data_IF_077007398752
#
_entry.id   IF_077007398752
#
_cell.length_a   1.000
_cell.length_b   1.000
_cell.length_c   1.000
_cell.angle_alpha   90.00
_cell.angle_beta   90.00
_cell.angle_gamma   90.00
#
_symmetry.space_group_name_H-M   'P 1'
#
loop_
_entity.id
_entity.type
_entity.pdbx_description
1 polymer ?
#
# COMPACT_ATOMS: atom_id res chain seq x y z
N UNK A 1 4.56 0.07 -39.18
CA UNK A 1 4.45 -0.38 -37.56
C UNK A 1 4.72 0.80 -37.16
N UNK A 2 4.22 1.09 -36.10
CA UNK A 2 4.63 2.15 -34.92
C UNK A 2 5.73 1.44 -34.21
N UNK A 3 6.56 2.37 -34.70
CA UNK A 3 7.81 2.19 -33.58
C UNK A 3 7.70 1.88 -32.47
N UNK A 4 7.97 0.79 -31.66
CA UNK A 4 7.45 0.82 -29.92
C UNK A 4 8.31 1.33 -29.42
N UNK A 5 9.83 1.72 -29.56
CA UNK A 5 11.11 2.99 -28.83
C UNK A 5 10.28 4.38 -28.90
N UNK A 6 9.50 4.63 -30.13
CA UNK A 6 9.00 5.60 -30.29
C UNK A 6 8.26 6.33 -29.44
N UNK A 7 6.82 4.85 -29.09
CA UNK A 7 5.82 5.35 -28.14
C UNK A 7 6.46 5.52 -26.87
N UNK A 8 7.44 4.48 -26.47
CA UNK A 8 8.44 4.53 -25.08
C UNK A 8 8.60 5.85 -24.23
N UNK A 9 9.27 6.34 -25.35
CA UNK A 9 10.05 7.95 -25.49
C UNK A 9 8.86 8.73 -25.13
N UNK A 10 7.87 9.06 -25.85
CA UNK A 10 6.95 10.02 -25.61
C UNK A 10 6.30 9.29 -24.32
N UNK A 11 6.18 8.05 -23.70
CA UNK A 11 5.67 7.93 -22.38
C UNK A 11 6.27 8.21 -21.24
N UNK A 12 7.54 8.39 -21.28
CA UNK A 12 8.38 9.24 -20.40
C UNK A 12 8.72 10.39 -20.80
N UNK A 13 8.87 10.49 -21.68
CA UNK A 13 9.16 12.42 -21.88
C UNK A 13 7.35 13.21 -21.24
N UNK A 14 6.50 12.91 -21.67
CA UNK A 14 5.41 13.32 -20.96
C UNK A 14 4.12 12.74 -19.86
N UNK A 15 5.31 11.93 -19.38
CA UNK A 15 5.14 11.15 -17.85
C UNK A 15 3.54 10.53 -17.87
N UNK A 16 3.20 9.45 -19.02
CA UNK A 16 1.48 9.09 -19.35
C UNK A 16 2.33 7.77 -19.75
N UNK A 17 0.89 6.46 -18.61
CA UNK A 17 1.32 5.10 -18.72
C UNK A 17 0.50 4.86 -20.45
N UNK A 18 0.16 5.19 -20.84
CA UNK A 18 -0.60 4.60 -21.89
C UNK A 18 -1.31 5.82 -23.07
N UNK A 19 -0.71 5.51 -24.22
CA UNK A 19 -1.02 6.11 -25.69
C UNK A 19 -1.79 5.28 -26.50
N UNK A 20 -3.20 6.27 -27.08
CA UNK A 20 -4.27 5.06 -27.46
C UNK A 20 -3.35 5.57 -29.06
N UNK A 21 -3.63 4.40 -29.77
CA UNK A 21 -3.19 4.44 -31.13
C UNK A 21 -4.25 4.07 -32.19
N UNK A 22 -4.25 6.09 -32.75
CA UNK A 22 -5.92 5.90 -33.49
C UNK A 22 -5.61 5.92 -35.28
N UNK A 23 -6.50 4.84 -35.80
CA UNK A 23 -6.57 4.90 -36.88
C UNK A 23 -8.19 5.07 -37.58
N UNK A 24 -8.15 6.15 -38.54
CA UNK A 24 -9.65 6.33 -39.26
C UNK A 24 -10.74 6.69 -37.94
N UNK A 25 -10.18 7.90 -36.95
CA UNK A 25 -10.93 8.36 -35.87
C UNK A 25 -11.11 6.96 -34.82
N UNK A 26 -10.67 5.82 -34.60
CA UNK A 26 -10.83 4.82 -33.76
C UNK A 26 -10.08 4.55 -33.32
N UNK A 27 -9.74 4.38 -32.14
CA UNK A 27 -8.63 3.83 -31.52
C UNK A 27 -8.85 1.99 -31.94
N UNK A 28 -7.52 1.72 -32.28
CA UNK A 28 -7.14 0.41 -32.79
C UNK A 28 -6.42 -0.06 -32.17
N UNK A 29 -5.46 0.28 -31.43
CA UNK A 29 -4.66 -0.51 -29.99
C UNK A 29 -4.56 0.60 -29.13
N UNK A 30 -4.16 0.30 -27.75
CA UNK A 30 -3.38 1.41 -26.88
C UNK A 30 -2.44 0.75 -26.73
N UNK A 31 -0.82 1.71 -26.64
CA UNK A 31 0.27 1.13 -26.02
C UNK A 31 0.42 1.46 -24.60
N UNK A 32 0.92 0.67 -24.04
CA UNK A 32 0.84 0.83 -22.48
C UNK A 32 2.25 0.97 -22.51
N UNK A 33 3.25 1.68 -21.87
CA UNK A 33 4.20 1.65 -21.74
C UNK A 33 4.71 0.62 -20.98
N UNK A 34 6.00 0.24 -21.19
CA UNK A 34 6.68 -0.92 -20.50
C UNK A 34 7.17 0.00 -19.02
N UNK A 35 7.02 -0.10 -18.21
CA UNK A 35 7.71 0.41 -16.58
C UNK A 35 9.07 -0.16 -16.94
N UNK A 36 9.60 0.85 -17.10
CA UNK A 36 10.71 0.69 -17.19
C UNK A 36 11.80 -0.26 -16.39
N UNK A 37 12.05 -1.42 -16.91
CA UNK A 37 12.89 -2.40 -16.23
C UNK A 37 14.17 -2.19 -16.12
N UNK A 38 14.82 -0.46 -15.91
CA UNK A 38 15.85 0.17 -16.23
C UNK A 38 15.20 1.24 -15.39
N UNK A 39 14.09 1.75 -15.02
CA UNK A 39 13.82 2.75 -14.25
C UNK A 39 15.18 3.08 -12.99
N UNK A 40 15.10 4.45 -12.69
CA UNK A 40 15.81 4.85 -11.69
C UNK A 40 15.95 4.33 -10.58
N UNK A 41 16.83 3.42 -9.53
CA UNK A 41 16.63 2.59 -8.46
C UNK A 41 16.20 4.54 -7.19
N UNK A 42 15.10 4.06 -6.50
CA UNK A 42 14.64 4.95 -5.97
C UNK A 42 15.17 4.32 -4.30
N UNK A 43 16.05 4.93 -3.42
CA UNK A 43 16.74 5.01 -2.48
C UNK A 43 15.47 4.72 -1.26
N UNK A 44 14.75 4.79 -1.33
CA UNK A 44 13.21 5.33 -0.29
C UNK A 44 13.27 3.64 0.00
N UNK A 45 13.27 3.54 1.06
CA UNK A 45 12.84 1.93 2.09
C UNK A 45 11.24 1.50 1.90
N UNK A 46 10.84 0.72 1.44
CA UNK A 46 9.70 0.32 1.94
C UNK A 46 9.17 -0.79 3.23
N UNK A 47 8.57 -0.31 3.88
CA UNK A 47 8.23 -1.38 5.11
C UNK A 47 6.79 -1.79 5.15
N UNK A 48 7.18 -3.61 4.86
CA UNK A 48 6.40 -4.09 4.70
C UNK A 48 5.85 -4.69 6.15
N UNK A 49 4.18 -4.69 6.76
CA UNK A 49 3.95 -5.03 7.91
C UNK A 49 3.32 -6.37 7.54
N UNK A 50 4.33 -7.53 7.99
CA UNK A 50 3.80 -9.08 7.45
C UNK A 50 3.58 -9.81 8.89
N UNK A 51 3.51 -8.90 9.65
CA UNK A 51 3.89 -9.69 11.07
C UNK A 51 2.47 -10.35 12.10
N UNK A 52 1.27 -10.02 11.57
CA UNK A 52 0.21 -10.40 11.90
C UNK A 52 -0.43 -11.83 11.79
N UNK A 53 -1.29 -12.58 12.41
CA UNK A 53 -1.83 -13.89 12.65
C UNK A 53 -3.12 -14.37 11.56
N UNK A 54 -3.47 -12.90 11.25
CA UNK A 54 -4.61 -13.79 9.83
C UNK A 54 -5.73 -14.50 10.27
N UNK A 55 -5.89 -14.35 11.64
CA UNK A 55 -6.51 -15.14 12.06
C UNK A 55 -8.15 -15.07 11.64
N UNK A 56 -8.74 -13.98 11.24
CA UNK A 56 -9.89 -13.94 10.48
C UNK A 56 -10.22 -14.79 8.81
N UNK A 57 -9.11 -15.30 8.85
CA UNK A 57 -8.85 -16.36 7.24
C UNK A 57 -8.56 -17.66 7.72
N UNK A 58 -8.88 -17.95 9.17
CA UNK A 58 -8.67 -19.38 9.44
C UNK A 58 -9.88 -20.17 8.39
N UNK A 59 -9.70 -21.27 8.40
CA UNK A 59 -8.30 -22.19 8.16
C UNK A 59 -7.21 -21.99 7.38
N UNK A 60 -7.54 -20.66 6.71
CA UNK A 60 -6.53 -21.01 5.36
C UNK A 60 -4.87 -20.33 6.24
N UNK A 61 -5.31 -19.53 6.79
CA UNK A 61 -3.65 -18.60 8.10
C UNK A 61 -3.69 -20.36 9.22
N UNK A 62 -3.92 -21.71 9.52
CA UNK A 62 -3.36 -22.46 10.38
C UNK A 62 -2.22 -22.67 10.10
N UNK A 63 -1.74 -22.42 8.64
CA UNK A 63 -0.36 -23.01 8.51
C UNK A 63 0.73 -22.47 7.23
N UNK A 64 -0.31 -21.05 7.14
CA UNK A 64 0.26 -20.02 5.96
C UNK A 64 0.04 -18.53 6.66
N UNK A 65 1.15 -17.67 6.72
CA UNK A 65 1.23 -16.29 7.04
C UNK A 65 0.32 -15.94 6.48
N UNK A 66 -0.63 -14.95 6.94
CA UNK A 66 -1.63 -14.06 5.67
C UNK A 66 -0.93 -13.25 4.34
N UNK A 67 0.05 -13.19 4.36
CA UNK A 67 1.22 -12.47 3.28
C UNK A 67 1.87 -13.51 2.12
N UNK A 68 1.65 -14.65 2.78
CA UNK A 68 2.33 -16.25 1.96
C UNK A 68 0.85 -16.64 1.21
N UNK A 69 -0.42 -16.05 1.62
CA UNK A 69 -1.49 -16.80 1.24
C UNK A 69 -1.21 -16.62 -0.61
N UNK A 70 -1.67 -17.57 -1.72
CA UNK A 70 -1.64 -17.56 -3.12
C UNK A 70 -2.84 -16.47 -3.47
N UNK A 71 -2.22 -15.58 -3.89
CA UNK A 71 -3.51 -14.74 -5.21
C UNK A 71 -2.70 -15.16 -6.35
N UNK A 72 -3.69 -15.94 -7.10
CA UNK A 72 -2.68 -16.49 -8.13
C UNK A 72 -1.77 -17.89 -7.87
N UNK A 73 -1.23 -17.43 -9.14
CA UNK A 73 0.44 -18.29 -8.92
C UNK A 73 1.21 -17.94 -7.73
N UNK A 74 0.80 -16.50 -7.21
CA UNK A 74 2.37 -15.95 -6.56
C UNK A 74 1.61 -15.58 -4.82
N UNK A 75 2.73 -15.79 -3.73
CA UNK A 75 2.02 -15.26 -2.63
C UNK A 75 2.02 -13.20 -3.13
N UNK A 76 0.73 -12.91 -1.79
CA UNK A 76 0.78 -11.64 -1.65
C UNK A 76 1.47 -10.77 -1.77
N UNK A 77 2.42 -11.15 -0.60
CA UNK A 77 3.67 -10.45 -0.33
C UNK A 77 4.33 -10.17 -1.85
N UNK A 78 4.58 -11.35 -2.81
CA UNK A 78 5.34 -11.01 -3.85
C UNK A 78 5.00 -9.98 -4.85
N UNK A 79 3.34 -10.20 -4.97
CA UNK A 79 3.11 -9.07 -5.54
C UNK A 79 2.37 -7.83 -5.43
N UNK A 80 3.35 -7.92 -3.86
CA UNK A 80 3.33 -6.38 -2.94
C UNK A 80 4.51 -5.73 -3.49
N UNK A 81 5.74 -6.34 -3.54
CA UNK A 81 7.06 -6.46 -3.86
C UNK A 81 7.20 -6.03 -5.36
N UNK A 82 6.95 -6.92 -6.15
CA UNK A 82 6.73 -6.84 -7.14
C UNK A 82 6.03 -5.63 -7.76
N UNK A 83 5.09 -4.78 -7.17
CA UNK A 83 4.68 -3.46 -7.75
C UNK A 83 5.41 -3.08 -7.09
N UNK A 84 6.48 -2.43 -5.86
CA UNK A 84 6.89 -1.57 -5.20
C UNK A 84 8.11 -1.50 -6.47
N UNK A 85 9.10 -2.90 -6.83
CA UNK A 85 9.79 -3.03 -7.71
C UNK A 85 9.94 -2.26 -9.21
N UNK A 86 8.76 -2.70 -10.03
CA UNK A 86 8.25 -1.79 -10.93
C UNK A 86 8.52 -0.34 -11.19
N UNK A 87 8.09 0.16 -9.97
CA UNK A 87 7.84 1.91 -10.00
C UNK A 87 9.91 1.77 -9.20
N UNK A 88 10.80 1.32 -9.40
CA UNK A 88 11.57 1.75 -8.81
C UNK A 88 12.32 1.49 -7.33
N UNK A 89 11.31 1.24 -6.82
CA UNK A 89 11.86 0.76 -5.20
C UNK A 89 12.15 -0.31 -5.14
N UNK A 90 13.51 -0.70 -4.53
CA UNK A 90 14.17 -1.88 -4.17
C UNK A 90 14.41 -2.45 -2.57
N UNK A 91 14.30 -1.71 -1.89
CA UNK A 91 14.78 -1.76 -0.69
C UNK A 91 13.75 -1.83 0.13
N UNK A 92 13.75 -3.06 0.64
CA UNK A 92 12.42 -3.68 1.45
C UNK A 92 12.68 -3.64 3.10
N UNK A 93 12.06 -3.15 3.73
CA UNK A 93 12.20 -4.09 5.30
C UNK A 93 11.13 -4.65 5.85
N UNK A 94 11.00 -6.04 5.89
CA UNK A 94 9.78 -7.04 6.72
C UNK A 94 9.70 -7.81 7.45
N UNK A 95 8.74 -6.59 8.51
CA UNK A 95 8.55 -6.95 9.58
C UNK A 95 7.46 -8.19 9.44
N UNK A 96 8.41 -9.34 10.22
CA UNK A 96 7.59 -10.66 10.68
C UNK A 96 7.24 -10.80 11.94
N UNK A 97 6.55 -11.77 12.19
CA UNK A 97 6.23 -12.37 14.04
C UNK A 97 5.63 -14.02 13.70
N UNK A 98 4.44 -13.79 13.36
CA UNK A 98 4.05 -15.54 13.00
C UNK A 98 4.41 -16.08 11.52
N UNK A 99 4.92 -17.25 11.75
CA UNK A 99 5.59 -18.22 10.99
C UNK A 99 6.66 -17.21 10.00
N UNK A 100 7.52 -16.76 10.95
CA UNK A 100 8.43 -16.10 9.86
C UNK A 100 9.14 -16.35 8.87
N UNK A 101 9.63 -17.80 9.48
CA UNK A 101 10.52 -19.05 8.80
C UNK A 101 10.02 -19.02 6.67
N UNK A 102 8.39 -19.13 7.00
CA UNK A 102 8.18 -18.91 5.80
C UNK A 102 8.40 -17.94 4.97
N UNK A 103 7.97 -16.54 5.68
CA UNK A 103 8.44 -15.69 4.66
C UNK A 103 9.95 -15.45 3.75
N UNK A 104 10.96 -15.48 5.09
CA UNK A 104 12.37 -15.76 5.23
C UNK A 104 13.04 -16.46 4.30
N UNK A 105 12.10 -18.02 4.25
CA UNK A 105 13.11 -18.82 2.98
C UNK A 105 12.62 -18.87 1.88
N UNK A 106 11.33 -18.26 1.90
CA UNK A 106 11.01 -17.72 0.40
C UNK A 106 11.48 -16.96 -0.29
N UNK A 107 11.57 -15.57 0.45
CA UNK A 107 12.42 -14.16 -0.48
C UNK A 107 13.69 -14.28 -0.04
N UNK A 108 14.59 -15.24 0.63
CA UNK A 108 16.22 -14.84 1.20
C UNK A 108 16.19 -13.35 1.18
N UNK A 109 17.37 -12.65 0.60
CA UNK A 109 17.85 -11.44 0.84
C UNK A 109 17.09 -10.31 -0.22
N UNK A 110 16.17 -10.88 -0.89
CA UNK A 110 15.57 -10.38 -2.17
C UNK A 110 15.94 -10.23 -3.91
N UNK A 111 17.26 -10.78 -3.83
CA UNK A 111 18.12 -11.20 -5.02
C UNK A 111 17.08 -11.78 -6.03
N UNK A 112 16.15 -13.02 -5.80
CA UNK A 112 15.72 -13.74 -7.06
C UNK A 112 14.62 -12.46 -7.67
N UNK A 113 14.32 -11.83 -6.80
CA UNK A 113 13.02 -10.34 -6.89
C UNK A 113 14.09 -9.17 -7.60
N UNK A 114 15.09 -9.29 -7.65
CA UNK A 114 16.11 -8.30 -8.07
C UNK A 114 15.80 -7.03 -6.78
N UNK A 115 15.67 -7.08 -5.86
CA UNK A 115 15.18 -6.15 -4.31
C UNK A 115 16.56 -6.37 -3.39
N UNK A 116 16.75 -5.70 -2.43
CA UNK A 116 17.09 -5.84 -1.15
C UNK A 116 16.18 -5.91 -0.13
N UNK A 117 16.10 -7.25 0.84
CA UNK A 117 15.69 -7.53 1.98
C UNK A 117 15.71 -7.55 2.81
N UNK A 118 15.82 -6.94 4.15
CA UNK A 118 15.96 -7.12 5.61
C UNK A 118 14.84 -7.58 6.26
N UNK A 119 15.04 -7.99 7.23
CA UNK A 119 14.12 -8.90 8.31
C UNK A 119 13.83 -7.71 9.63
N UNK A 120 12.90 -7.32 10.17
CA UNK A 120 12.41 -7.20 11.44
C UNK A 120 11.53 -8.12 11.82
N UNK A 121 12.20 -8.92 13.19
CA UNK A 121 11.62 -10.36 14.13
C UNK A 121 10.81 -9.16 15.18
N UNK A 122 9.78 -9.65 15.27
CA UNK A 122 9.50 -8.84 16.44
C UNK A 122 9.29 -9.79 17.17
N UNK A 123 9.36 -10.19 18.67
CA UNK A 123 9.64 -10.35 19.97
C UNK A 123 7.93 -11.00 20.88
N UNK A 124 7.24 -10.01 20.18
CA UNK A 124 6.13 -10.21 20.42
C UNK A 124 5.34 -9.19 19.48
N UNK A 125 3.90 -9.24 19.35
CA UNK A 125 3.67 -8.28 18.06
C UNK A 125 3.39 -7.04 18.81
N UNK A 126 4.13 -5.95 18.25
CA UNK A 126 4.22 -4.47 18.50
C UNK A 126 3.22 -3.63 17.96
N UNK A 127 1.97 -4.48 17.16
CA UNK A 127 0.91 -3.46 16.30
C UNK A 127 1.79 -3.19 15.03
N UNK A 128 0.83 -2.03 14.28
CA UNK A 128 1.46 -1.91 12.87
C UNK A 128 2.39 -0.61 12.93
N UNK A 129 2.38 0.13 13.79
CA UNK A 129 3.62 0.81 14.54
C UNK A 129 4.71 0.90 15.27
N UNK A 130 4.43 0.15 16.08
CA UNK A 130 5.50 -0.49 17.21
C UNK A 130 6.80 -1.18 16.52
N UNK A 131 6.34 -2.22 15.36
CA UNK A 131 7.59 -2.46 14.80
C UNK A 131 8.40 -1.63 14.19
N UNK A 132 8.06 -0.27 13.43
CA UNK A 132 9.03 0.43 12.83
C UNK A 132 10.27 0.56 14.16
N UNK A 133 9.84 0.85 15.52
CA UNK A 133 10.59 1.25 16.22
C UNK A 133 12.02 0.39 16.76
N UNK A 134 12.00 -0.79 16.16
CA UNK A 134 13.24 -1.63 15.86
C UNK A 134 13.87 -1.63 14.82
N UNK A 135 13.66 -0.83 13.98
CA UNK A 135 14.14 -0.45 12.78
C UNK A 135 15.65 0.17 13.07
N UNK A 136 16.71 -0.43 12.63
CA UNK A 136 17.96 -0.04 13.28
C UNK A 136 18.51 1.36 12.50
N UNK A 137 18.51 2.29 13.00
CA UNK A 137 19.07 3.62 12.41
C UNK A 137 20.00 3.25 11.16
N UNK A 138 21.22 2.66 11.16
CA UNK A 138 22.00 2.50 9.92
C UNK A 138 21.16 1.89 8.76
N UNK A 139 19.77 1.00 9.06
CA UNK A 139 19.29 0.62 7.97
C UNK A 139 18.29 1.86 6.99
N UNK A 140 18.23 2.67 7.79
CA UNK A 140 17.54 4.06 7.43
C UNK A 140 18.39 5.37 6.92
N UNK A 141 17.94 6.18 5.25
CA UNK A 141 18.88 7.30 5.04
C UNK A 141 17.85 8.56 5.21
N UNK A 142 17.77 9.47 4.14
CA UNK A 142 17.36 11.05 4.23
C UNK A 142 15.89 11.16 3.60
N UNK A 143 16.01 9.87 3.03
CA UNK A 143 14.77 9.77 1.75
C UNK A 143 13.63 9.24 2.61
N UNK A 144 12.10 9.74 2.28
CA UNK A 144 11.06 9.49 2.69
C UNK A 144 10.95 7.78 2.94
N UNK A 145 10.08 7.44 3.83
CA UNK A 145 9.58 5.68 4.14
C UNK A 145 8.59 5.71 3.59
N UNK A 146 7.81 4.60 3.32
CA UNK A 146 7.02 3.88 3.15
C UNK A 146 6.49 2.89 3.94
N UNK A 147 5.59 2.73 4.34
CA UNK A 147 5.06 2.00 5.18
C UNK A 147 4.01 1.44 4.62
N UNK A 148 3.74 0.05 4.45
CA UNK A 148 2.29 -0.57 4.04
C UNK A 148 1.88 -1.82 4.72
N UNK A 149 0.52 -1.95 4.56
CA UNK A 149 0.52 -3.25 6.11
C UNK A 149 0.65 -4.60 4.49
N UNK A 150 0.92 -5.63 4.90
CA UNK A 150 1.45 -6.54 4.33
C UNK A 150 0.41 -7.65 3.77
N UNK A 151 -1.08 -6.99 3.78
CA UNK A 151 -2.27 -7.68 3.30
C UNK A 151 -3.08 -6.57 2.47
N UNK A 152 -2.46 -5.76 1.76
CA UNK A 152 -2.92 -4.79 1.58
C UNK A 152 -2.40 -5.20 -0.35
N UNK A 153 -3.55 -5.24 -1.33
CA UNK A 153 -3.22 -5.42 -2.92
C UNK A 153 -3.40 -4.16 -3.35
N UNK A 154 -2.77 -3.36 -4.06
CA UNK A 154 -3.60 -2.32 -4.83
C UNK A 154 -2.50 -2.21 -5.74
N UNK A 155 -3.16 -1.15 -7.40
CA UNK A 155 -2.12 -0.70 -8.28
C UNK A 155 -2.07 0.47 -8.29
N UNK A 156 -1.72 1.06 -6.59
CA UNK A 156 -1.18 2.40 -6.65
C UNK A 156 -0.11 2.61 -7.23
N UNK A 157 0.08 3.75 -8.14
CA UNK A 157 1.56 4.43 -8.40
C UNK A 157 2.36 5.21 -7.17
N UNK A 158 2.90 4.61 -6.35
CA UNK A 158 3.84 5.29 -5.46
C UNK A 158 4.66 5.87 -5.74
N UNK A 159 5.44 5.55 -6.84
CA UNK A 159 5.96 7.06 -7.48
C UNK A 159 5.59 8.63 -7.71
N UNK A 160 4.40 7.82 -8.14
CA UNK A 160 3.15 9.76 -8.36
C UNK A 160 2.99 9.88 -6.92
N UNK A 161 2.43 8.69 -5.79
CA UNK A 161 2.39 9.67 -4.34
C UNK A 161 3.46 9.99 -3.55
N UNK A 162 4.83 9.45 -3.93
CA UNK A 162 6.14 10.09 -3.04
C UNK A 162 6.04 11.57 -4.10
N UNK A 163 6.00 11.74 -5.13
CA UNK A 163 5.92 13.13 -5.46
C UNK A 163 4.84 14.24 -5.46
N UNK A 164 3.72 13.46 -4.98
CA UNK A 164 3.15 14.69 -3.82
C UNK A 164 3.09 14.84 -2.60
N UNK A 165 3.84 13.59 -1.80
CA UNK A 165 4.50 14.07 -0.39
C UNK A 165 5.87 14.98 -0.78
N UNK A 166 6.38 14.66 -1.69
CA UNK A 166 7.33 15.68 -1.46
C UNK A 166 6.63 17.28 -1.98
N UNK A 167 6.21 17.38 -2.85
CA UNK A 167 5.51 18.21 -3.21
C UNK A 167 4.49 19.37 -2.28
N UNK A 168 4.26 18.49 -1.13
CA UNK A 168 3.04 18.93 -0.44
C UNK A 168 4.09 19.98 0.84
N UNK A 169 5.75 19.22 1.17
CA UNK A 169 6.92 19.58 1.72
C UNK A 169 5.98 18.93 3.13
N UNK A 170 5.14 18.48 3.26
CA UNK A 170 4.92 17.53 4.51
C UNK A 170 5.76 16.38 5.28
N UNK A 171 5.52 16.38 7.09
CA UNK A 171 6.15 15.32 7.01
C UNK A 171 5.87 13.85 7.10
N UNK A 172 4.49 14.18 7.06
CA UNK A 172 3.82 12.52 6.78
C UNK A 172 2.62 12.63 6.21
N UNK A 173 1.85 11.47 5.47
CA UNK A 173 0.89 11.46 4.59
C UNK A 173 0.10 9.61 4.78
N UNK A 174 -1.19 9.84 4.92
CA UNK A 174 -2.19 8.86 5.32
C UNK A 174 -2.86 8.54 3.87
N UNK A 175 -2.30 7.64 3.45
CA UNK A 175 -3.20 6.88 1.92
C UNK A 175 -4.63 6.59 2.65
N UNK A 176 -5.84 7.10 1.72
CA UNK A 176 -6.81 7.06 2.26
C UNK A 176 -7.90 6.74 1.12
N UNK A 177 -8.48 5.70 0.80
CA UNK A 177 -9.72 5.45 -0.28
C UNK A 177 -11.10 5.87 0.32
N UNK A 178 -11.84 6.51 -0.62
CA UNK A 178 -13.30 6.81 -0.42
C UNK A 178 -14.17 5.70 -0.54
N UNK A 179 -14.54 5.41 0.57
CA UNK A 179 -15.99 4.76 0.92
C UNK A 179 -17.20 4.93 0.73
N UNK A 180 -18.29 4.57 0.38
CA UNK A 180 -19.93 4.56 0.44
C UNK A 180 -20.15 3.55 0.94
N UNK A 181 -21.25 4.30 2.07
CA UNK A 181 -21.86 3.17 3.45
C UNK A 181 -23.31 3.53 2.33
N UNK A 182 -24.58 2.93 2.03
CA UNK A 182 -25.53 3.14 1.84
C UNK A 182 -26.13 2.43 3.05
N UNK A 183 -26.77 2.99 3.69
CA UNK A 183 -28.37 2.83 4.98
C UNK A 183 -29.71 2.94 4.13
N UNK A 184 -30.20 1.26 4.16
CA UNK A 184 -31.47 1.18 3.59
C UNK A 184 -32.51 1.74 4.32
N UNK A 185 -32.69 2.29 5.16
CA UNK A 185 -33.49 3.13 5.68
C UNK A 185 -33.59 4.66 5.89
N UNK A 186 -34.76 5.01 6.50
CA UNK A 186 -34.37 6.63 6.97
C UNK A 186 -33.79 6.81 7.96
N UNK A 187 -32.81 7.72 7.98
CA UNK A 187 -31.74 8.40 8.92
C UNK A 187 -31.99 9.32 9.46
N UNK A 188 -32.60 9.09 11.18
CA UNK A 188 -32.85 10.62 11.59
C UNK A 188 -32.29 11.01 12.38
N UNK A 189 -31.80 12.71 12.08
CA UNK A 189 -30.60 13.38 12.57
C UNK A 189 -31.57 14.38 13.55
N UNK A 190 -30.89 14.00 14.94
CA UNK A 190 -31.77 15.03 15.99
C UNK A 190 -30.86 15.20 16.98
N UNK A 191 -31.00 16.78 17.89
CA UNK A 191 -30.17 17.09 18.85
C UNK A 191 -31.19 16.38 20.27
N UNK A 192 -30.43 16.15 20.94
CA UNK A 192 -31.24 15.72 21.88
C UNK A 192 -32.57 15.06 21.91
N UNK A 193 -33.79 15.79 21.93
CA UNK A 193 -35.12 14.78 21.54
C UNK A 193 -35.36 15.64 20.20
N UNK A 194 -34.55 16.68 19.69
CA UNK A 194 -35.51 17.22 18.35
C UNK A 194 -34.66 16.76 17.60
N UNK A 195 -35.74 16.27 16.47
CA UNK A 195 -35.86 15.78 15.11
C UNK A 195 -35.58 17.33 14.45
N UNK A 196 -34.25 16.99 13.30
CA UNK A 196 -33.81 18.18 12.60
C UNK A 196 -34.23 17.96 11.19
N UNK A 197 -34.12 16.65 10.99
CA UNK A 197 -34.06 16.28 9.96
C UNK A 197 -34.56 14.31 9.79
N UNK A 198 -34.66 13.90 8.11
CA UNK A 198 -34.82 12.56 8.26
C UNK A 198 -34.55 12.45 6.68
N UNK A 199 -33.28 11.50 6.38
CA UNK A 199 -32.95 11.52 4.74
C UNK A 199 -32.95 9.78 4.87
N UNK A 200 -33.73 9.50 3.50
CA UNK A 200 -34.43 8.83 3.58
C UNK A 200 -33.53 7.81 2.26
N UNK A 201 -32.78 6.83 3.02
CA UNK A 201 -31.93 6.02 2.17
C UNK A 201 -30.58 6.80 1.76
N UNK A 202 -29.85 7.15 2.39
CA UNK A 202 -28.75 8.28 2.73
C UNK A 202 -27.70 7.59 2.17
N UNK A 203 -26.70 7.97 1.29
CA UNK A 203 -25.57 7.12 1.18
C UNK A 203 -24.35 8.31 1.79
N UNK A 204 -23.80 8.01 3.28
CA UNK A 204 -22.45 8.43 3.45
C UNK A 204 -21.19 7.96 3.35
N UNK A 205 -20.73 9.30 2.71
CA UNK A 205 -18.99 8.92 2.00
C UNK A 205 -18.24 9.61 3.23
N UNK A 206 -17.24 8.17 3.36
CA UNK A 206 -15.74 8.67 4.49
C UNK A 206 -14.56 8.34 3.32
N UNK A 207 -13.57 8.91 3.89
CA UNK A 207 -12.38 8.56 3.72
C UNK A 207 -11.64 7.43 4.74
N UNK A 208 -11.79 6.46 3.97
CA UNK A 208 -10.77 5.38 5.60
C UNK A 208 -9.85 5.04 4.75
N UNK A 209 -8.97 4.83 6.17
CA UNK A 209 -7.02 4.46 6.14
C UNK A 209 -7.01 3.32 5.39
N UNK A 210 -6.25 3.37 4.15
CA UNK A 210 -6.03 2.19 3.27
C UNK A 210 -4.54 1.55 3.79
N UNK A 211 -4.15 1.77 5.02
CA UNK A 211 -3.21 1.02 5.50
C UNK A 211 -1.76 1.39 4.71
N UNK A 212 -1.85 2.54 4.12
CA UNK A 212 -0.22 2.63 3.23
C UNK A 212 0.09 4.30 3.91
N UNK A 213 1.35 4.32 4.14
CA UNK A 213 1.72 5.79 4.57
C UNK A 213 2.97 6.49 4.49
N UNK A 214 3.06 7.41 4.18
CA UNK A 214 4.80 7.75 4.00
C UNK A 214 4.67 8.78 5.13
N UNK A 215 6.51 8.62 5.30
CA UNK A 215 6.63 9.25 6.55
C UNK A 215 8.35 10.01 6.32
N UNK A 216 8.76 11.26 6.95
CA UNK A 216 10.06 11.77 6.97
C UNK A 216 10.23 10.64 7.97
N UNK A 217 12.33 10.32 7.98
CA UNK A 217 12.78 9.93 8.63
C UNK A 217 13.08 9.93 10.20
N UNK A 218 12.65 11.53 10.90
CA UNK A 218 12.88 12.17 11.28
C UNK A 218 11.64 12.10 12.15
N UNK A 219 10.34 11.92 11.56
CA UNK A 219 8.97 11.60 12.00
C UNK A 219 9.11 9.84 13.08
N UNK A 220 9.89 9.15 11.70
CA UNK A 220 9.62 7.58 12.15
C UNK A 220 10.70 7.50 13.80
N UNK A 221 11.60 8.47 13.96
CA UNK A 221 12.49 8.57 15.27
C UNK A 221 11.43 8.77 16.17
N UNK A 222 10.38 8.94 16.47
CA UNK A 222 9.08 9.71 17.24
C UNK A 222 8.48 8.24 18.11
N UNK A 223 8.59 6.97 16.99
CA UNK A 223 7.86 5.80 17.34
C UNK A 223 8.57 5.41 18.38
N UNK A 224 7.70 5.13 19.94
CA UNK A 224 8.04 4.50 20.81
C UNK A 224 9.06 3.19 20.93
N UNK A 225 9.81 3.20 21.75
CA UNK A 225 10.52 2.28 22.02
C UNK A 225 10.09 0.88 22.14
N UNK A 226 10.17 0.03 21.65
CA UNK A 226 9.34 -1.48 22.55
C UNK A 226 7.95 -1.46 22.90
N UNK A 227 7.49 -0.33 22.86
CA UNK A 227 5.87 -0.07 22.54
C UNK A 227 4.83 -0.82 21.71
N UNK A 228 3.86 -1.44 22.03
CA UNK A 228 2.65 -2.02 21.18
C UNK A 228 2.20 -0.09 20.89
N UNK A 229 2.56 -0.26 19.52
CA UNK A 229 1.65 0.97 18.96
C UNK A 229 1.41 0.88 17.92
N UNK A 230 0.01 0.98 17.74
CA UNK A 230 -0.86 1.24 15.96
C UNK A 230 -0.50 2.84 15.36
N UNK A 231 -0.45 2.48 13.78
CA UNK A 231 -0.05 3.60 12.74
C UNK A 231 -1.03 5.07 13.13
N UNK A 232 -2.40 4.72 13.26
CA UNK A 232 -3.34 5.53 13.52
C UNK A 232 -3.43 5.79 14.74
N UNK A 233 -2.73 5.92 15.99
CA UNK A 233 -2.69 6.31 17.08
C UNK A 233 -1.71 7.22 17.20
N UNK A 234 -0.61 6.86 16.60
CA UNK A 234 0.60 7.14 16.24
C UNK A 234 0.97 8.46 15.61
N UNK A 235 -0.05 8.31 14.48
CA UNK A 235 -0.69 9.71 13.90
C UNK A 235 -1.13 10.36 14.74
N UNK A 236 -2.35 9.81 15.16
CA UNK A 236 -2.95 10.99 15.95
C UNK A 236 -2.42 11.52 17.19
N UNK A 237 -2.02 11.16 17.99
CA UNK A 237 -1.03 11.61 18.81
C UNK A 237 0.06 13.01 18.20
N UNK A 238 0.35 12.90 17.18
CA UNK A 238 1.47 14.24 16.67
C UNK A 238 0.35 14.95 15.27
N UNK A 239 -0.78 14.82 15.42
CA UNK A 239 -1.53 15.81 14.98
C UNK A 239 -1.94 17.20 15.64
N UNK A 240 -1.56 18.05 14.98
CA UNK A 240 -2.18 19.39 15.04
C UNK A 240 -0.77 19.58 16.25
N UNK A 241 0.36 18.88 16.40
CA UNK A 241 1.54 19.72 16.73
C UNK A 241 3.18 19.44 15.72
N UNK A 242 4.23 19.14 16.17
CA UNK A 242 4.99 19.53 15.28
C UNK A 242 5.56 18.44 14.14
N UNK A 243 4.10 17.90 13.69
CA UNK A 243 4.36 17.10 11.89
C UNK A 243 2.87 17.67 11.51
N UNK A 244 2.89 18.00 9.85
CA UNK A 244 2.69 17.89 9.31
C UNK A 244 1.72 16.75 8.40
N UNK A 245 0.78 16.68 8.59
CA UNK A 245 0.20 15.07 8.11
C UNK A 245 -1.02 15.44 6.92
N UNK A 246 -0.54 15.03 5.62
CA UNK A 246 -1.30 15.21 5.04
C UNK A 246 -2.32 13.82 4.35
N UNK A 247 -3.64 14.23 3.39
CA UNK A 247 -3.78 12.77 3.15
C UNK A 247 -3.67 12.68 1.19
N UNK A 248 -3.88 11.39 1.04
CA UNK A 248 -3.91 10.92 -0.06
C UNK A 248 -5.21 9.99 -0.60
N UNK A 249 -5.64 10.46 -1.60
CA UNK A 249 -6.80 9.61 -1.59
C UNK A 249 -6.62 8.43 -2.87
N UNK A 250 -6.21 7.27 -2.89
CA UNK A 250 -6.35 6.37 -3.97
C UNK A 250 -7.68 6.16 -4.07
N UNK A 251 -7.40 6.21 -6.01
CA UNK A 251 -8.37 5.96 -7.14
C UNK A 251 -8.27 4.67 -7.79
N UNK A 252 -6.73 4.29 -7.94
CA UNK A 252 -6.74 2.83 -8.27
C UNK A 252 -7.06 1.96 -7.53
N UNK A 253 -7.05 0.60 -8.18
CA UNK A 253 -7.79 -0.88 -7.14
C UNK A 253 -6.43 -0.50 -5.52
N UNK A 254 -7.58 -0.98 -4.62
CA UNK A 254 -7.45 -1.01 -3.57
C UNK A 254 -8.23 -2.51 -3.14
N UNK A 255 -7.44 -3.21 -2.34
CA UNK A 255 -8.55 -4.05 -1.08
C UNK A 255 -7.28 -4.69 -0.40
N UNK A 256 -7.74 -4.64 0.85
CA UNK A 256 -7.66 -4.97 2.42
C UNK A 256 -7.80 -6.75 2.26
N UNK A 257 -7.27 -7.75 2.42
CA UNK A 257 -7.82 -9.15 2.13
C UNK A 257 -7.81 -9.61 3.80
N UNK A 258 -8.75 -8.58 4.49
CA UNK A 258 -9.16 -9.06 6.24
C UNK A 258 -9.94 -10.28 6.07
N UNK A 259 -10.95 -10.15 5.03
CA UNK A 259 -12.03 -11.63 5.39
C UNK A 259 -11.80 -12.76 3.75
N UNK A 260 -12.55 -13.89 4.31
CA UNK A 260 -12.75 -14.67 3.02
C UNK A 260 -13.09 -14.37 1.46
N UNK A 261 -14.14 -13.24 1.81
CA UNK A 261 -14.77 -12.60 0.95
C UNK A 261 -14.10 -11.79 -0.02
N UNK A 262 -13.36 -11.04 1.21
CA UNK A 262 -11.81 -10.09 0.44
C UNK A 262 -10.75 -11.30 -0.78
N UNK A 263 -10.79 -11.96 -0.19
CA UNK A 263 -9.42 -13.24 -0.34
C UNK A 263 -10.17 -13.97 -1.80
N UNK A 264 -11.39 -14.43 -1.84
CA UNK A 264 -12.29 -14.59 -3.26
C UNK A 264 -12.45 -13.50 -4.14
N UNK A 265 -12.58 -12.71 -3.97
CA UNK A 265 -12.88 -11.41 -4.97
C UNK A 265 -11.09 -10.93 -5.47
N UNK A 266 -10.45 -10.55 -4.43
CA UNK A 266 -8.98 -11.14 -4.57
C UNK A 266 -8.61 -11.78 -5.85
N UNK A 267 -9.24 -13.35 -5.70
CA UNK A 267 -8.64 -14.14 -6.65
C UNK A 267 -9.03 -14.18 -7.81
N UNK A 268 -10.11 -13.29 -8.04
CA UNK A 268 -10.83 -13.24 -9.35
C UNK A 268 -10.49 -12.54 -9.90
N UNK A 269 -10.35 -11.17 -9.39
CA UNK A 269 -9.65 -9.70 -10.11
C UNK A 269 -8.21 -9.91 -10.64
N UNK A 270 -7.57 -10.90 -9.95
CA UNK A 270 -6.26 -10.74 -10.10
C UNK A 270 -6.02 -10.90 -11.76
N UNK A 271 -6.36 -11.84 -12.06
CA UNK A 271 -5.94 -11.95 -13.81
C UNK A 271 -6.28 -10.76 -14.58
N UNK A 272 -7.23 -9.67 -14.28
CA UNK A 272 -7.45 -8.86 -14.96
C UNK A 272 -6.49 -7.57 -14.81
N UNK A 273 -6.19 -7.55 -12.91
CA UNK A 273 -5.60 -6.35 -12.67
C UNK A 273 -3.95 -6.77 -12.56
N UNK A 274 -3.15 -7.46 -12.72
CA UNK A 274 -1.87 -7.79 -12.56
C UNK A 274 -1.86 -9.20 -13.46
N UNK A 275 -2.04 -9.67 -15.09
CA UNK A 275 -2.33 -10.97 -15.25
C UNK A 275 -0.90 -11.74 -15.14
N UNK A 276 0.35 -10.80 -15.13
CA UNK A 276 2.00 -11.15 -14.86
C UNK A 276 2.59 -10.53 -13.87
#
# INVERSE_FOLDING_TARGET
>A
GSDVSKLQILCDQYGVLAIPLIKHNKVQHVYISKINENGIRKENIVVIMAGGFGSRLSPLTDNCPKPMLPIGDKPLLERIIVNFRRQGFYKFIISTYYKSEMITKYFGDGAILDVEISYLTENSPLGTGGALSIIDDNLLNDAPIIITNGDIFTTLQYDTALDFFVQANADAMVCCRMHHQHVDYGVVISEGRNVQKIEEKPTFTYNINAGIYFLQPWVLRKMPKNQRTDMPDFINQHLGNDVSVVNYVICEYWMDMGRHEDYRRLQDDIQLIDPN
#
